data_IF_692095861889
#
_entry.id   IF_692095861889
#
_cell.length_a   1.000
_cell.length_b   1.000
_cell.length_c   1.000
_cell.angle_alpha   90.00
_cell.angle_beta   90.00
_cell.angle_gamma   90.00
#
_symmetry.space_group_name_H-M   'P 1'
#
loop_
_entity.id
_entity.type
_entity.pdbx_description
1 polymer ?
#
# COMPACT_ATOMS: atom_id res chain seq x y z
N UNK A 1 -38.41 18.96 35.06
CA UNK A 1 -37.78 17.39 35.34
C UNK A 1 -36.65 18.18 34.31
N UNK A 2 -36.10 19.01 34.15
CA UNK A 2 -34.89 19.43 32.61
C UNK A 2 -33.61 19.56 33.63
N UNK A 3 -32.87 19.71 34.61
CA UNK A 3 -31.93 19.78 35.06
C UNK A 3 -31.11 18.62 35.08
N UNK A 4 -32.04 17.70 35.92
CA UNK A 4 -31.29 15.94 35.93
C UNK A 4 -31.20 15.70 34.53
N UNK A 5 -32.26 15.58 33.40
CA UNK A 5 -32.29 14.91 32.61
C UNK A 5 -30.78 15.55 31.51
N UNK A 6 -30.23 16.27 32.20
CA UNK A 6 -29.15 17.53 31.16
C UNK A 6 -27.77 16.76 31.94
N UNK A 7 -27.71 16.25 32.71
CA UNK A 7 -26.65 15.78 34.01
C UNK A 7 -26.49 14.50 34.00
N UNK A 8 -27.81 13.73 33.38
CA UNK A 8 -28.24 12.44 33.28
C UNK A 8 -27.09 12.04 31.83
N UNK A 9 -27.54 13.01 30.70
CA UNK A 9 -27.37 13.14 29.61
C UNK A 9 -25.70 13.38 29.20
N UNK A 10 -24.98 14.23 30.11
CA UNK A 10 -23.90 14.43 30.15
C UNK A 10 -22.80 13.26 30.57
N UNK A 11 -23.19 12.49 31.70
CA UNK A 11 -22.82 11.43 32.41
C UNK A 11 -22.67 10.37 31.44
N UNK A 12 -23.89 10.10 30.62
CA UNK A 12 -24.12 8.83 29.54
C UNK A 12 -22.82 9.01 28.59
N UNK A 13 -22.89 10.68 28.01
CA UNK A 13 -21.77 10.88 26.93
C UNK A 13 -20.01 10.52 27.30
N UNK A 14 -20.58 11.15 28.81
CA UNK A 14 -18.82 10.84 29.42
C UNK A 14 -18.06 9.13 29.47
N UNK A 15 -19.60 8.73 29.97
CA UNK A 15 -19.52 7.19 29.97
C UNK A 15 -19.42 6.65 29.00
N UNK A 16 -20.59 6.58 27.41
CA UNK A 16 -20.00 6.39 26.07
C UNK A 16 -18.69 6.20 25.77
N UNK A 17 -18.19 7.74 26.10
CA UNK A 17 -16.72 8.31 25.31
C UNK A 17 -15.83 7.50 25.99
N UNK A 18 -15.73 7.21 27.92
CA UNK A 18 -14.65 6.85 28.60
C UNK A 18 -14.88 5.28 28.19
N UNK A 19 -16.33 4.37 27.78
CA UNK A 19 -16.49 3.24 27.22
C UNK A 19 -15.65 2.72 25.51
N UNK A 20 -15.86 3.76 24.98
CA UNK A 20 -15.09 3.94 23.58
C UNK A 20 -13.69 4.04 23.29
N UNK A 21 -13.02 4.71 25.03
CA UNK A 21 -11.67 4.75 24.88
C UNK A 21 -11.26 3.41 25.71
N UNK A 22 -12.04 2.62 26.18
CA UNK A 22 -11.61 1.56 27.32
C UNK A 22 -11.75 0.24 26.76
N UNK A 23 -12.79 0.03 25.39
CA UNK A 23 -13.52 -1.02 24.95
C UNK A 23 -13.12 -0.81 23.06
N UNK A 24 -12.83 -1.68 22.53
CA UNK A 24 -13.14 -1.38 20.85
C UNK A 24 -14.38 -1.24 20.48
N UNK A 25 -15.50 -1.38 21.09
CA UNK A 25 -16.94 -1.98 20.62
C UNK A 25 -17.64 -1.10 19.78
N UNK A 26 -17.02 0.00 19.83
CA UNK A 26 -17.88 1.12 18.50
C UNK A 26 -17.00 1.13 17.02
N UNK A 27 -15.73 0.62 16.83
CA UNK A 27 -14.64 -0.11 16.05
C UNK A 27 -15.07 -0.30 14.36
N UNK A 28 -16.02 -1.30 14.28
CA UNK A 28 -16.70 -1.57 13.39
C UNK A 28 -17.56 -0.39 12.65
N UNK A 29 -18.57 0.22 13.23
CA UNK A 29 -18.98 1.73 12.37
C UNK A 29 -17.92 2.90 12.49
N UNK A 30 -17.30 2.79 12.82
CA UNK A 30 -16.19 3.65 13.22
C UNK A 30 -14.97 3.03 11.34
N UNK A 31 -15.10 2.47 11.05
CA UNK A 31 -14.27 1.89 9.80
C UNK A 31 -14.74 1.72 8.76
N UNK A 32 -15.93 1.42 8.98
CA UNK A 32 -17.54 1.42 7.74
C UNK A 32 -17.47 3.05 7.14
N UNK A 33 -17.52 4.15 8.15
CA UNK A 33 -17.65 5.36 7.81
C UNK A 33 -16.21 5.70 7.32
N UNK A 34 -14.72 5.49 7.61
CA UNK A 34 -13.66 5.66 7.28
C UNK A 34 -13.66 5.32 5.67
N UNK A 35 -14.39 3.86 5.70
CA UNK A 35 -14.17 3.34 3.88
C UNK A 35 -15.21 4.18 3.06
N UNK A 36 -16.24 4.63 3.64
CA UNK A 36 -17.28 5.58 2.80
C UNK A 36 -16.89 6.79 2.71
N UNK A 37 -15.31 7.51 3.95
CA UNK A 37 -15.20 8.55 3.46
C UNK A 37 -13.52 8.45 2.54
N UNK A 38 -12.91 7.48 2.77
CA UNK A 38 -12.27 6.83 2.23
C UNK A 38 -12.48 6.99 0.29
N UNK A 39 -13.88 5.97 -0.07
CA UNK A 39 -14.00 5.69 -1.35
C UNK A 39 -14.35 6.82 -1.86
N UNK A 40 -15.23 7.88 -1.13
CA UNK A 40 -15.64 9.44 -1.75
C UNK A 40 -14.46 10.25 -2.20
N UNK A 41 -13.54 10.14 -0.93
CA UNK A 41 -12.33 11.15 -1.74
C UNK A 41 -11.43 10.30 -2.66
N UNK A 42 -11.29 8.91 -2.66
CA UNK A 42 -10.56 8.11 -3.89
C UNK A 42 -10.95 8.23 -5.46
N UNK A 43 -12.62 8.42 -4.91
CA UNK A 43 -13.28 8.97 -6.42
C UNK A 43 -12.74 9.75 -7.14
N UNK A 44 -12.48 11.08 -6.23
CA UNK A 44 -11.47 12.27 -6.64
C UNK A 44 -10.07 12.36 -6.73
N UNK A 45 -9.29 11.55 -6.87
CA UNK A 45 -8.18 11.31 -6.81
C UNK A 45 -7.48 10.60 -7.86
N UNK A 46 -7.09 10.84 -9.20
CA UNK A 46 -6.56 10.21 -9.82
C UNK A 46 -5.26 9.66 -9.47
N UNK A 47 -5.22 8.16 -9.78
CA UNK A 47 -3.76 7.03 -9.05
C UNK A 47 -2.38 8.40 -10.21
N UNK A 48 -1.19 8.22 -9.70
CA UNK A 48 -0.33 8.46 -10.26
C UNK A 48 -0.19 7.77 -11.65
N UNK A 49 -0.12 8.80 -12.70
CA UNK A 49 0.30 8.16 -14.06
C UNK A 49 1.66 7.22 -14.43
N UNK A 50 2.54 7.49 -13.54
CA UNK A 50 3.65 6.82 -13.96
C UNK A 50 3.78 5.67 -13.29
N UNK A 51 2.87 5.30 -12.53
CA UNK A 51 2.77 3.70 -12.29
C UNK A 51 2.23 3.24 -12.92
N UNK A 52 2.56 1.68 -13.27
CA UNK A 52 1.59 1.24 -14.18
C UNK A 52 1.91 -0.64 -13.66
N UNK A 53 1.14 -1.42 -13.55
CA UNK A 53 0.81 -2.73 -13.90
C UNK A 53 0.86 -3.63 -14.70
N UNK A 54 2.19 -4.35 -15.00
CA UNK A 54 1.73 -5.41 -15.50
C UNK A 54 1.42 -6.99 -15.03
N UNK A 55 0.15 -7.19 -15.11
CA UNK A 55 -0.75 -8.25 -14.99
C UNK A 55 -0.29 -9.02 -15.18
N UNK A 56 -0.21 -10.48 -14.39
CA UNK A 56 -0.68 -12.08 -14.84
C UNK A 56 -1.48 -12.26 -14.46
N UNK A 57 -2.61 -11.61 -15.16
CA UNK A 57 -4.16 -12.08 -14.78
C UNK A 57 -4.72 -13.56 -15.64
N UNK A 58 -5.54 -13.70 -15.31
CA UNK A 58 -6.81 -15.29 -15.62
C UNK A 58 -6.35 -14.98 -17.23
N UNK A 59 -6.83 -14.08 -18.02
CA UNK A 59 -6.65 -13.51 -19.79
C UNK A 59 -5.37 -14.02 -19.91
N UNK A 60 -4.01 -13.49 -19.41
CA UNK A 60 -2.88 -13.14 -19.99
C UNK A 60 -2.51 -15.08 -19.41
N UNK A 61 -3.11 -15.80 -18.70
CA UNK A 61 -2.47 -17.46 -18.00
C UNK A 61 -2.86 -17.52 -19.21
N UNK A 62 -4.61 -17.75 -20.05
CA UNK A 62 -5.03 -18.54 -20.80
C UNK A 62 -4.14 -18.28 -21.81
N UNK A 63 -3.81 -17.06 -22.45
CA UNK A 63 -3.19 -16.79 -23.99
C UNK A 63 -1.72 -17.15 -24.05
N UNK A 64 -1.25 -17.26 -22.35
CA UNK A 64 -0.01 -18.08 -22.59
C UNK A 64 0.65 -19.19 -22.17
N UNK A 65 -0.60 -19.98 -22.54
CA UNK A 65 -0.38 -21.32 -21.43
C UNK A 65 -0.41 -22.36 -22.59
N UNK A 66 -0.50 -21.92 -23.89
CA UNK A 66 0.01 -22.70 -24.79
C UNK A 66 1.65 -22.66 -24.99
N UNK A 67 1.90 -21.55 -24.89
CA UNK A 67 3.26 -20.92 -25.35
C UNK A 67 5.00 -21.46 -23.99
N UNK A 68 4.10 -21.45 -22.79
CA UNK A 68 4.95 -21.06 -21.49
C UNK A 68 4.07 -22.38 -20.51
N UNK A 69 2.96 -22.87 -20.73
CA UNK A 69 2.78 -23.82 -19.59
C UNK A 69 1.74 -22.22 -18.48
N UNK A 70 1.45 -22.79 -17.70
CA UNK A 70 0.69 -22.20 -16.42
C UNK A 70 1.90 -22.07 -15.74
N UNK A 71 1.66 -20.70 -14.89
CA UNK A 71 2.53 -20.30 -13.70
C UNK A 71 2.61 -21.41 -12.55
N UNK A 72 3.81 -21.43 -11.84
CA UNK A 72 4.75 -20.32 -11.49
C UNK A 72 5.42 -20.58 -13.02
N UNK A 73 5.77 -19.88 -13.85
CA UNK A 73 6.48 -19.39 -15.25
C UNK A 73 7.89 -19.44 -15.05
N UNK A 74 8.80 -20.10 -15.89
CA UNK A 74 10.08 -19.68 -15.62
C UNK A 74 10.49 -18.95 -15.93
N UNK A 75 11.92 -18.31 -15.10
CA UNK A 75 12.17 -17.11 -15.56
C UNK A 75 13.00 -16.57 -16.18
N UNK A 76 12.81 -17.55 -17.03
CA UNK A 76 12.99 -16.77 -18.84
C UNK A 76 11.97 -16.00 -19.07
N UNK A 77 10.34 -16.24 -19.10
CA UNK A 77 9.54 -15.40 -19.11
C UNK A 77 9.52 -14.00 -18.82
N UNK A 78 10.11 -13.64 -17.24
CA UNK A 78 10.35 -12.20 -16.75
C UNK A 78 11.68 -11.72 -17.08
N UNK A 79 12.54 -12.00 -17.76
CA UNK A 79 13.56 -11.60 -18.38
C UNK A 79 13.23 -11.22 -19.56
N UNK A 80 12.34 -11.71 -20.50
CA UNK A 80 11.94 -11.11 -21.49
C UNK A 80 10.92 -10.37 -21.11
N UNK A 81 10.18 -10.11 -20.60
CA UNK A 81 9.14 -9.40 -20.12
C UNK A 81 10.11 -7.79 -19.47
N UNK A 82 10.84 -7.85 -18.56
CA UNK A 82 12.01 -7.14 -18.64
C UNK A 82 12.83 -6.18 -19.75
N UNK A 83 13.42 -7.20 -20.45
CA UNK A 83 13.43 -6.67 -21.56
C UNK A 83 12.90 -5.70 -22.60
N UNK A 84 11.68 -6.16 -22.88
CA UNK A 84 11.13 -5.62 -23.47
C UNK A 84 10.55 -4.06 -22.89
N UNK A 85 10.49 -4.47 -21.47
CA UNK A 85 10.02 -3.14 -20.54
C UNK A 85 11.18 -2.17 -20.23
N UNK A 86 12.57 -2.55 -20.70
CA UNK A 86 13.91 -1.95 -20.81
C UNK A 86 13.58 -1.24 -22.23
N UNK A 87 13.70 -1.53 -23.26
CA UNK A 87 12.97 -1.58 -24.47
C UNK A 87 12.00 -0.18 -24.95
N UNK A 88 11.37 -0.68 -24.36
CA UNK A 88 10.54 0.88 -24.43
C UNK A 88 10.67 1.71 -23.36
N UNK A 89 11.49 1.73 -22.59
CA UNK A 89 11.95 2.86 -22.09
C UNK A 89 11.05 3.20 -20.50
N UNK A 90 10.84 2.12 -20.18
CA UNK A 90 10.49 2.06 -18.19
C UNK A 90 11.61 2.55 -17.74
N UNK A 91 11.14 3.58 -16.74
CA UNK A 91 11.89 4.09 -15.63
C UNK A 91 12.84 2.95 -14.73
N UNK A 92 11.56 2.00 -14.57
CA UNK A 92 11.80 0.99 -13.13
C UNK A 92 11.03 -0.30 -12.98
N UNK A 93 11.12 -1.41 -12.86
CA UNK A 93 10.44 -2.49 -12.33
C UNK A 93 10.78 -2.96 -11.08
N UNK A 94 9.33 -3.03 -10.67
CA UNK A 94 9.56 -3.77 -9.50
C UNK A 94 8.39 -5.00 -9.69
N UNK A 95 9.32 -6.46 -9.23
CA UNK A 95 8.65 -7.47 -9.23
C UNK A 95 8.11 -8.19 -7.76
N UNK A 96 6.69 -7.99 -8.12
CA UNK A 96 6.19 -8.68 -6.87
C UNK A 96 5.71 -9.91 -7.30
N UNK A 97 6.66 -10.60 -7.07
CA UNK A 97 6.95 -11.77 -7.23
C UNK A 97 8.03 -12.61 -6.37
N UNK A 98 7.79 -13.82 -5.36
CA UNK A 98 8.85 -14.38 -4.63
C UNK A 98 9.85 -14.93 -5.60
N UNK A 99 10.87 -15.03 -5.61
CA UNK A 99 12.05 -15.90 -6.16
C UNK A 99 13.22 -16.31 -4.89
N UNK A 100 12.86 -16.88 -4.02
CA UNK A 100 13.64 -17.21 -2.77
C UNK A 100 13.91 -19.10 -3.12
N UNK A 101 13.65 -19.61 -3.92
CA UNK A 101 14.10 -20.71 -4.57
C UNK A 101 14.44 -21.13 -5.90
N UNK A 102 15.63 -21.92 -6.11
CA UNK A 102 15.92 -21.81 -7.81
C UNK A 102 15.25 -22.89 -8.77
N UNK A 103 14.73 -22.40 -9.81
CA UNK A 103 14.05 -23.18 -10.63
C UNK A 103 14.25 -24.71 -10.94
N UNK A 104 14.05 -25.56 -10.64
CA UNK A 104 14.55 -26.95 -11.09
C UNK A 104 14.46 -27.63 -11.90
N UNK A 105 13.15 -27.14 -12.89
CA UNK A 105 13.03 -27.46 -14.21
C UNK A 105 13.21 -26.90 -15.47
N UNK A 106 14.35 -25.30 -14.63
CA UNK A 106 14.54 -24.65 -15.92
C UNK A 106 15.70 -23.77 -14.72
N UNK A 107 16.94 -24.16 -15.04
CA UNK A 107 18.15 -23.59 -14.52
C UNK A 107 18.66 -22.75 -15.37
N UNK A 108 18.39 -22.74 -16.60
CA UNK A 108 19.12 -21.42 -17.34
C UNK A 108 17.79 -20.27 -17.69
N UNK A 109 17.13 -20.36 -17.17
CA UNK A 109 16.33 -19.52 -16.93
C UNK A 109 16.22 -18.64 -15.62
N UNK A 110 16.78 -19.05 -14.56
CA UNK A 110 17.84 -18.28 -13.48
C UNK A 110 18.73 -17.38 -14.14
N UNK A 111 19.48 -18.26 -14.87
CA UNK A 111 20.78 -17.31 -15.46
C UNK A 111 20.08 -16.29 -16.45
N UNK A 112 19.00 -16.32 -17.54
CA UNK A 112 19.04 -15.20 -17.72
C UNK A 112 18.03 -14.33 -17.83
N UNK A 113 17.16 -14.50 -16.25
CA UNK A 113 16.51 -13.59 -15.35
C UNK A 113 17.65 -12.96 -14.51
N UNK A 114 18.54 -13.63 -14.29
CA UNK A 114 20.06 -13.05 -13.40
C UNK A 114 20.55 -12.16 -14.58
N UNK A 115 20.90 -11.84 -15.98
CA UNK A 115 21.41 -11.23 -16.95
C UNK A 115 20.55 -9.78 -16.84
N UNK A 116 19.14 -10.17 -17.23
CA UNK A 116 18.12 -9.16 -17.99
C UNK A 116 18.47 -8.25 -16.36
N UNK A 117 17.93 -8.34 -15.66
CA UNK A 117 17.78 -7.36 -13.94
C UNK A 117 19.21 -6.28 -13.74
N UNK A 118 19.78 -6.82 -14.51
CA UNK A 118 21.32 -6.06 -14.20
C UNK A 118 21.11 -5.10 -15.56
N UNK A 119 20.72 -5.23 -16.49
CA UNK A 119 20.10 -4.09 -17.90
C UNK A 119 19.28 -3.02 -17.40
N UNK A 120 18.92 -2.67 -15.84
CA UNK A 120 17.93 -1.73 -16.14
C UNK A 120 17.53 -1.61 -14.43
N UNK A 121 17.38 -0.67 -13.90
CA UNK A 121 16.62 -0.55 -12.47
C UNK A 121 15.43 -1.78 -12.17
N UNK A 122 15.75 -2.93 -11.43
CA UNK A 122 14.65 -3.95 -11.34
C UNK A 122 15.16 -3.85 -9.31
N UNK A 123 13.57 -3.88 -8.95
CA UNK A 123 13.82 -4.29 -7.34
C UNK A 123 13.11 -5.16 -6.90
N UNK A 124 13.62 -6.22 -6.46
CA UNK A 124 13.04 -7.64 -6.49
C UNK A 124 11.84 -7.95 -4.93
N UNK A 125 11.14 -8.40 -4.82
CA UNK A 125 10.40 -8.93 -4.04
C UNK A 125 10.74 -9.57 -2.95
N UNK A 126 11.45 -9.46 -1.47
CA UNK A 126 11.90 -10.23 -0.05
C UNK A 126 10.54 -10.12 0.10
N UNK A 127 10.82 -11.74 1.19
CA UNK A 127 9.61 -11.98 2.36
C UNK A 127 9.76 -11.67 3.91
N UNK A 128 9.22 -11.35 4.86
CA UNK A 128 9.92 -11.13 6.29
C UNK A 128 8.57 -11.90 7.04
N UNK A 129 9.47 -12.31 7.64
CA UNK A 129 7.93 -13.53 8.78
C UNK A 129 8.69 -13.16 10.21
N UNK A 130 7.90 -13.55 11.05
CA UNK A 130 7.92 -13.45 12.84
C UNK A 130 8.97 -14.66 13.07
N UNK A 131 9.47 -15.38 12.35
CA UNK A 131 10.73 -16.36 12.96
C UNK A 131 11.39 -16.00 13.49
N UNK A 132 12.20 -16.54 13.75
CA UNK A 132 13.86 -16.37 14.12
C UNK A 132 14.51 -15.92 13.26
N UNK A 133 15.54 -14.70 13.39
CA UNK A 133 16.10 -14.38 12.17
C UNK A 133 17.65 -15.53 12.15
N UNK A 134 17.52 -15.25 10.41
CA UNK A 134 18.72 -16.06 9.91
C UNK A 134 19.30 -15.25 9.33
N UNK A 135 20.89 -15.95 8.99
CA UNK A 135 21.98 -15.04 8.22
C UNK A 135 21.33 -14.66 7.32
N UNK A 136 21.32 -13.15 7.24
CA UNK A 136 21.18 -12.42 5.97
C UNK A 136 22.63 -12.86 4.65
N UNK A 137 21.84 -13.68 3.39
CA UNK A 137 22.76 -13.98 2.57
C UNK A 137 23.48 -12.97 2.67
N UNK A 138 24.89 -12.16 2.56
CA UNK A 138 26.08 -11.30 2.11
C UNK A 138 25.68 -10.59 1.47
N UNK A 139 25.49 -10.97 -0.11
CA UNK A 139 25.28 -10.24 -0.96
C UNK A 139 24.43 -9.48 -1.25
N UNK A 140 23.36 -9.56 -0.27
CA UNK A 140 21.79 -8.83 0.09
C UNK A 140 22.52 -7.39 1.08
N UNK A 141 23.74 -7.74 1.82
CA UNK A 141 23.72 -6.51 3.15
C UNK A 141 23.53 -5.32 2.54
N UNK A 142 24.39 -5.18 1.01
CA UNK A 142 24.30 -3.33 0.61
C UNK A 142 23.20 -3.06 0.24
N UNK A 143 22.29 -3.94 0.01
CA UNK A 143 20.58 -3.63 -0.37
C UNK A 143 20.02 -3.07 0.52
N UNK A 144 20.31 -3.34 2.33
CA UNK A 144 19.25 -3.05 3.05
C UNK A 144 19.71 -1.55 3.90
N UNK A 145 18.97 -1.20 3.98
CA UNK A 145 18.73 0.02 4.87
C UNK A 145 19.61 0.24 6.19
N UNK A 146 20.32 1.46 6.35
CA UNK A 146 20.79 2.15 7.28
C UNK A 146 20.07 2.56 8.33
N UNK A 147 19.64 2.16 9.16
CA UNK A 147 18.80 2.79 10.81
C UNK A 147 19.58 3.31 11.49
N UNK A 148 19.82 4.67 11.53
CA UNK A 148 20.36 5.67 12.64
C UNK A 148 19.44 5.57 13.83
N UNK A 149 18.48 5.00 13.90
CA UNK A 149 17.68 5.12 15.63
C UNK A 149 17.04 3.65 15.35
N UNK A 150 16.92 3.25 17.06
CA UNK A 150 16.61 1.56 16.77
C UNK A 150 14.56 2.17 16.53
N UNK A 151 14.33 1.54 15.97
CA UNK A 151 13.14 1.13 15.57
C UNK A 151 12.46 0.65 16.62
N UNK A 152 11.09 1.22 16.76
CA UNK A 152 9.80 0.16 18.05
C UNK A 152 9.70 -0.76 16.99
N UNK A 153 9.84 -1.24 16.57
CA UNK A 153 9.51 -2.81 15.90
C UNK A 153 10.28 -3.93 15.96
N UNK A 154 9.53 -4.94 16.29
CA UNK A 154 10.13 -6.61 16.26
C UNK A 154 10.63 -7.39 15.24
N UNK A 155 12.14 -7.44 15.67
CA UNK A 155 12.85 -7.77 14.61
C UNK A 155 12.45 -9.36 14.00
N UNK A 156 12.34 -9.00 12.47
CA UNK A 156 12.00 -10.19 11.38
C UNK A 156 13.53 -10.52 10.43
N UNK A 157 12.39 -11.93 10.34
CA UNK A 157 14.09 -12.94 9.47
C UNK A 157 12.93 -12.31 8.29
N UNK A 158 14.07 -12.09 7.37
CA UNK A 158 14.59 -11.66 5.93
C UNK A 158 14.58 -13.40 5.25
N UNK A 159 13.59 -13.39 4.10
CA UNK A 159 13.89 -14.58 3.11
C UNK A 159 14.14 -13.67 1.74
N UNK A 160 15.99 -13.78 1.48
CA UNK A 160 15.86 -12.58 0.32
C UNK A 160 15.74 -13.47 -0.83
N UNK A 161 15.69 -12.95 -2.13
CA UNK A 161 15.67 -13.70 -3.50
C UNK A 161 17.04 -14.34 -3.49
N UNK A 162 16.82 -15.23 -4.63
CA UNK A 162 18.28 -16.48 -5.09
C UNK A 162 19.80 -15.51 -4.72
N UNK A 163 20.82 -15.79 -4.37
CA UNK A 163 21.92 -15.38 -5.17
C UNK A 163 22.76 -14.27 -6.15
N UNK A 164 22.16 -15.54 -7.16
CA UNK A 164 22.26 -15.53 -8.18
C UNK A 164 21.35 -13.97 -8.69
N UNK A 165 20.64 -13.41 -8.07
CA UNK A 165 19.59 -12.69 -8.09
C UNK A 165 20.28 -10.92 -7.50
N UNK A 166 21.78 -10.91 -7.06
CA UNK A 166 22.28 -10.03 -6.43
C UNK A 166 22.23 -8.67 -7.06
N UNK A 167 22.56 -8.93 -8.47
CA UNK A 167 22.41 -8.04 -9.68
C UNK A 167 21.47 -7.13 -9.56
N UNK A 168 20.26 -7.14 -9.12
CA UNK A 168 18.95 -6.15 -8.74
C UNK A 168 19.46 -4.82 -8.04
N UNK A 169 19.15 -4.25 -8.62
CA UNK A 169 18.92 -2.31 -8.07
C UNK A 169 18.67 -2.55 -6.37
N UNK A 170 17.71 -3.51 -6.16
CA UNK A 170 17.07 -3.01 -4.95
C UNK A 170 16.38 -4.26 -4.53
N UNK A 171 16.29 -4.63 -3.58
CA UNK A 171 15.23 -5.42 -2.61
C UNK A 171 14.25 -5.08 -1.88
N UNK A 172 13.21 -5.30 -1.94
CA UNK A 172 11.44 -4.84 -1.10
C UNK A 172 10.64 -5.67 -0.44
N UNK A 173 10.28 -5.92 0.99
CA UNK A 173 9.50 -6.57 1.48
C UNK A 173 8.17 -6.54 0.69
N UNK A 174 7.12 -7.44 0.40
CA UNK A 174 5.99 -7.37 0.30
C UNK A 174 4.66 -7.87 1.31
N UNK A 175 4.93 -7.65 2.42
CA UNK A 175 4.67 -7.71 3.48
C UNK A 175 3.52 -6.88 3.68
N UNK A 176 2.56 -7.69 3.38
CA UNK A 176 0.78 -7.20 4.17
C UNK A 176 0.69 -6.97 5.62
N UNK A 177 0.83 -6.12 6.23
CA UNK A 177 0.91 -6.66 8.27
C UNK A 177 -1.24 -6.82 7.92
N UNK A 178 -1.27 -7.69 8.93
CA UNK A 178 -2.63 -8.15 8.83
C UNK A 178 -3.08 -7.16 9.74
N UNK A 179 -4.27 -6.28 9.63
CA UNK A 179 -5.33 -5.28 10.10
C UNK A 179 -6.31 -6.05 10.76
N UNK A 180 -6.59 -5.37 11.85
CA UNK A 180 -7.38 -6.09 13.11
C UNK A 180 -8.79 -5.22 12.65
N UNK A 181 -9.07 -4.49 11.14
CA UNK A 181 -9.98 -4.42 10.31
C UNK A 181 -10.75 -5.38 9.22
N UNK A 182 -11.47 -5.38 8.73
CA UNK A 182 -11.30 -6.82 7.55
C UNK A 182 -10.42 -5.88 6.24
N UNK A 183 -10.59 -4.29 6.21
CA UNK A 183 -9.86 -4.22 5.16
C UNK A 183 -7.97 -3.94 5.66
N UNK A 184 -7.74 -3.71 4.35
CA UNK A 184 -6.01 -3.16 4.82
C UNK A 184 -5.84 -1.97 4.77
N UNK A 185 -5.68 -0.63 5.21
CA UNK A 185 -5.04 0.72 5.75
C UNK A 185 -3.96 0.96 5.60
N UNK A 186 -2.99 -0.13 6.12
CA UNK A 186 -1.49 0.50 6.35
C UNK A 186 -0.43 -0.55 5.66
N UNK A 187 0.54 -0.18 5.67
CA UNK A 187 1.66 -0.89 5.07
C UNK A 187 2.94 -0.81 5.80
N UNK A 188 4.04 -1.77 6.16
CA UNK A 188 5.00 -2.06 6.83
C UNK A 188 5.53 -1.11 5.14
N UNK A 189 7.06 0.29 6.10
CA UNK A 189 7.55 0.74 5.55
C UNK A 189 9.16 0.58 5.50
N UNK A 190 9.41 -0.30 6.52
CA UNK A 190 10.77 -0.61 6.80
C UNK A 190 10.85 -1.96 7.93
N UNK A 191 11.36 -3.01 7.86
CA UNK A 191 11.60 -4.34 8.73
C UNK A 191 12.93 -4.11 9.58
N UNK A 192 12.74 -4.25 10.75
CA UNK A 192 14.25 -4.50 11.34
C UNK A 192 14.80 -6.11 11.18
N UNK A 193 16.03 -6.03 10.63
CA UNK A 193 16.21 -7.53 10.43
C UNK A 193 17.51 -8.08 11.59
N UNK A 194 17.99 -6.75 12.24
CA UNK A 194 18.75 -7.07 13.74
C UNK A 194 20.28 -5.75 13.09
N UNK A 195 20.54 -5.54 14.45
CA UNK A 195 21.76 -4.55 14.28
C UNK A 195 21.48 -3.17 13.99
N UNK A 196 22.01 -2.71 13.05
CA UNK A 196 21.18 -1.27 12.47
C UNK A 196 20.93 -1.43 11.01
N UNK A 197 20.62 -2.63 10.45
CA UNK A 197 19.91 -2.42 9.26
C UNK A 197 18.65 -2.93 9.37
N UNK A 198 18.09 -2.50 8.11
CA UNK A 198 16.53 -2.45 8.09
C UNK A 198 16.11 -3.05 6.58
N UNK A 199 15.18 -3.99 5.82
CA UNK A 199 14.66 -4.01 4.87
C UNK A 199 13.64 -3.31 4.56
N UNK A 200 13.74 -1.98 3.23
CA UNK A 200 12.39 -1.53 3.22
C UNK A 200 11.28 -2.60 2.89
N UNK A 201 10.14 -1.67 2.61
CA UNK A 201 9.21 -2.69 1.83
C UNK A 201 9.30 -2.14 0.33
N UNK A 202 8.84 -2.82 -0.56
CA UNK A 202 9.13 -3.20 -2.04
C UNK A 202 8.67 -1.40 -2.84
N UNK A 203 7.72 -1.05 -2.39
CA UNK A 203 7.42 0.06 -2.36
C UNK A 203 8.20 1.75 -1.63
N UNK A 204 8.91 1.22 -0.61
CA UNK A 204 9.94 1.98 0.08
C UNK A 204 11.01 2.25 -0.70
N UNK A 205 11.58 1.15 -1.31
CA UNK A 205 12.97 1.00 -2.07
C UNK A 205 12.65 1.45 -3.46
N UNK A 206 11.66 1.24 -4.22
CA UNK A 206 11.25 1.68 -5.12
C UNK A 206 11.22 3.45 -5.36
N UNK A 207 10.17 4.12 -4.12
CA UNK A 207 10.16 5.31 -3.90
C UNK A 207 11.64 5.85 -3.73
N UNK A 208 12.58 5.29 -2.87
CA UNK A 208 13.95 5.27 -3.16
C UNK A 208 14.79 5.89 -3.94
N UNK A 209 14.66 4.92 -5.19
CA UNK A 209 15.11 4.89 -6.22
C UNK A 209 14.90 5.76 -7.18
N UNK A 210 13.40 5.79 -7.25
CA UNK A 210 12.76 6.81 -8.28
C UNK A 210 12.75 8.47 -7.46
N UNK A 211 13.25 9.33 -6.35
CA UNK A 211 13.35 9.79 -5.58
C UNK A 211 14.39 10.47 -5.41
N UNK A 212 15.63 9.68 -6.04
CA UNK A 212 17.27 9.22 -5.98
C UNK A 212 17.57 10.16 -3.70
N UNK A 213 16.78 9.26 -3.64
CA UNK A 213 17.02 9.02 -1.83
C UNK A 213 18.37 8.13 -0.91
N UNK A 214 18.60 8.56 -0.37
CA UNK A 214 19.66 7.67 0.73
C UNK A 214 18.62 6.23 1.04
N UNK A 215 20.02 5.42 1.16
CA UNK A 215 19.36 3.95 1.59
C UNK A 215 19.58 4.49 3.60
N UNK A 216 19.49 5.60 4.02
CA UNK A 216 19.33 5.77 5.35
C UNK A 216 18.06 5.68 5.92
N UNK A 217 18.02 5.64 7.06
CA UNK A 217 16.22 6.41 7.85
C UNK A 217 16.95 6.32 9.22
N UNK A 218 15.88 7.57 9.71
CA UNK A 218 15.95 7.44 11.30
C UNK A 218 14.63 7.85 11.40
N UNK A 219 14.34 7.82 12.83
CA UNK A 219 13.33 8.31 13.98
C UNK A 219 12.60 9.88 13.94
N UNK A 220 12.21 9.87 13.40
CA UNK A 220 11.49 11.31 14.15
C UNK A 220 9.62 11.69 14.70
N UNK A 221 10.15 10.94 16.12
CA UNK A 221 9.19 10.85 17.00
C UNK A 221 8.10 10.00 16.50
N UNK A 222 7.17 10.25 15.54
CA UNK A 222 6.31 9.45 14.69
C UNK A 222 6.17 9.15 13.31
N UNK A 223 7.23 9.48 13.09
CA UNK A 223 7.39 9.60 11.21
C UNK A 223 9.03 8.64 11.34
N UNK A 224 9.21 8.30 9.75
CA UNK A 224 10.77 7.62 9.15
C UNK A 224 10.94 8.86 8.40
N UNK A 225 11.96 9.44 8.45
CA UNK A 225 12.71 10.02 8.14
C UNK A 225 13.72 9.66 6.85
N UNK A 226 13.33 9.33 5.65
CA UNK A 226 13.95 8.92 4.75
C UNK A 226 14.59 10.07 3.47
N UNK A 227 15.97 10.02 3.73
CA UNK A 227 16.30 11.74 3.48
C UNK A 227 15.55 12.96 3.43
N UNK A 228 14.94 13.52 2.36
CA UNK A 228 14.22 14.97 2.41
C UNK A 228 12.30 14.68 2.79
N UNK A 229 12.54 13.02 2.72
CA UNK A 229 10.94 12.51 3.18
C UNK A 229 10.59 12.15 4.79
N UNK A 230 9.38 12.50 4.79
CA UNK A 230 9.26 12.31 6.25
C UNK A 230 7.56 11.43 6.20
N UNK A 231 7.61 10.15 6.57
CA UNK A 231 6.87 9.15 6.59
C UNK A 231 6.20 9.15 7.73
N UNK A 232 5.29 9.43 8.09
CA UNK A 232 3.77 9.53 9.23
C UNK A 232 4.07 7.59 9.75
N UNK A 233 4.29 7.35 10.89
CA UNK A 233 3.73 5.59 10.96
C UNK A 233 2.93 5.91 12.07
N UNK A 234 2.46 4.52 12.48
CA UNK A 234 2.21 4.03 13.33
C UNK A 234 2.81 3.20 14.46
N UNK A 235 2.65 3.07 15.60
CA UNK A 235 3.26 2.21 16.79
C UNK A 235 4.24 1.21 15.94
N UNK A 236 3.59 0.71 15.15
CA UNK A 236 4.28 -0.95 14.26
C UNK A 236 4.71 -0.31 13.33
N UNK A 237 5.39 0.76 13.19
CA UNK A 237 6.31 1.34 12.04
C UNK A 237 5.80 1.04 10.08
N UNK A 238 3.69 0.82 9.91
CA UNK A 238 3.55 0.89 9.16
C UNK A 238 2.68 2.41 8.96
N UNK A 239 2.88 2.97 7.85
CA UNK A 239 2.26 3.99 6.95
C UNK A 239 0.99 3.98 6.79
N UNK A 240 0.12 4.75 7.31
CA UNK A 240 -1.61 4.75 6.55
C UNK A 240 -1.65 5.10 4.79
N UNK A 241 -2.30 4.28 4.36
CA UNK A 241 -2.76 4.32 3.04
C UNK A 241 -3.31 5.22 2.75
N UNK A 242 -3.21 6.35 1.77
CA UNK A 242 -4.42 7.46 1.28
C UNK A 242 -4.31 7.09 -0.36
N UNK A 243 -5.92 6.36 -0.42
CA UNK A 243 -5.89 6.00 -1.26
C UNK A 243 -6.58 6.58 -2.12
N UNK A 244 -6.12 6.17 -3.78
CA UNK A 244 -6.60 7.05 -4.84
C UNK A 244 -7.39 5.79 -6.08
N UNK A 245 -7.68 6.76 -7.12
CA UNK A 245 -8.41 5.43 -8.10
C UNK A 245 -9.67 5.12 -8.25
N UNK A 246 -10.59 5.10 -7.09
CA UNK A 246 -11.76 4.42 -6.71
C UNK A 246 -12.58 4.49 -8.22
N UNK A 247 -12.60 2.97 -8.68
CA UNK A 247 -13.91 2.79 -9.52
C UNK A 247 -14.85 2.14 -9.19
N UNK A 248 -16.46 2.03 -9.63
CA UNK A 248 -17.18 1.52 -9.39
C UNK A 248 -17.16 -0.13 -10.22
N UNK A 249 -16.62 -0.16 -11.10
CA UNK A 249 -15.80 -1.51 -11.69
C UNK A 249 -15.54 -2.06 -10.57
N UNK A 250 -15.44 -3.28 -9.88
CA UNK A 250 -15.17 -4.54 -9.60
C UNK A 250 -14.09 -5.44 -10.30
N UNK A 251 -13.46 -5.19 -11.25
CA UNK A 251 -12.99 -5.82 -12.37
C UNK A 251 -11.77 -5.41 -12.92
N UNK A 252 -11.88 -4.18 -12.90
CA UNK A 252 -10.97 -3.22 -13.21
C UNK A 252 -9.53 -2.58 -12.20
N UNK A 253 -8.82 -2.94 -12.55
CA UNK A 253 -7.73 -2.42 -11.39
C UNK A 253 -7.45 -0.88 -11.66
N UNK A 254 -6.88 -0.27 -10.35
CA UNK A 254 -7.39 1.12 -10.01
C UNK A 254 -6.33 2.21 -10.76
N UNK A 255 -5.35 1.47 -11.05
CA UNK A 255 -3.88 1.70 -11.91
C UNK A 255 -3.99 1.22 -12.99
N UNK A 256 -3.38 1.92 -14.08
CA UNK A 256 -3.22 1.56 -15.56
C UNK A 256 -2.70 -0.08 -15.54
N UNK A 257 -3.25 -0.69 -16.74
CA UNK A 257 -2.87 -2.39 -16.70
C UNK A 257 -2.67 -2.66 -17.78
N UNK A 258 -1.63 -3.48 -18.11
CA UNK A 258 -1.03 -3.83 -19.40
C UNK A 258 -0.90 -5.64 -18.45
N UNK A 259 -1.76 -6.91 -19.56
CA UNK A 259 -1.36 -8.49 -19.16
C UNK A 259 -0.25 -8.53 -19.75
N UNK A 260 0.45 -9.52 -18.97
CA UNK A 260 2.01 -10.11 -18.95
C UNK A 260 1.99 -10.75 -20.75
N UNK A 261 0.84 -10.91 -21.15
CA UNK A 261 0.88 -11.48 -22.70
C UNK A 261 1.15 -10.48 -23.59
N UNK A 262 0.54 -9.24 -23.37
CA UNK A 262 0.73 -8.25 -24.12
C UNK A 262 2.93 -8.14 -24.27
N UNK A 263 3.62 -7.88 -23.06
CA UNK A 263 4.50 -7.71 -23.33
C UNK A 263 5.36 -8.97 -23.51
N UNK A 264 4.93 -9.82 -23.82
CA UNK A 264 5.38 -11.66 -24.54
C UNK A 264 4.94 -11.36 -26.37
N UNK A 265 3.86 -10.54 -26.59
CA UNK A 265 3.30 -10.27 -27.57
C UNK A 265 4.30 -9.46 -28.54
N UNK A 266 5.11 -8.44 -27.59
CA UNK A 266 5.39 -7.35 -28.33
C UNK A 266 6.40 -7.80 -28.64
N UNK A 267 7.56 -8.50 -27.22
CA UNK A 267 8.76 -9.74 -27.82
C UNK A 267 8.44 -10.35 -29.09
N UNK A 268 7.56 -11.19 -29.13
CA UNK A 268 7.39 -11.72 -30.30
C UNK A 268 7.42 -11.15 -31.87
N UNK A 269 6.97 -10.08 -31.63
CA UNK A 269 6.67 -9.30 -32.75
C UNK A 269 8.00 -8.57 -33.26
N UNK A 270 9.29 -8.77 -32.30
CA UNK A 270 10.38 -8.17 -32.71
C UNK A 270 11.17 -9.37 -33.56
N UNK A 271 10.98 -10.65 -33.67
CA UNK A 271 11.57 -11.61 -33.93
C UNK A 271 10.49 -11.63 -35.38
N UNK A 272 9.42 -11.91 -35.49
CA UNK A 272 7.98 -11.75 -36.24
C UNK A 272 7.42 -10.52 -36.48
N UNK A 273 7.75 -9.43 -37.44
CA UNK A 273 7.00 -7.96 -37.91
C UNK A 273 5.84 -8.46 -38.29
N UNK A 274 5.24 -9.63 -38.26
CA UNK A 274 4.19 -9.80 -38.94
C UNK A 274 2.55 -9.85 -37.54
N UNK A 275 3.26 -10.08 -36.51
CA UNK A 275 2.78 -10.77 -35.67
C UNK A 275 2.01 -9.78 -34.73
N UNK A 276 2.40 -8.08 -34.99
CA UNK A 276 2.10 -6.96 -34.51
C UNK A 276 1.63 -5.93 -35.69
N UNK A 277 1.41 -5.13 -36.11
CA UNK A 277 2.03 -4.23 -37.13
C UNK A 277 2.59 -3.13 -36.53
N UNK A 278 3.65 -2.51 -36.48
CA UNK A 278 4.51 -1.29 -36.40
C UNK A 278 4.02 -0.36 -35.41
N UNK A 279 3.35 0.42 -36.15
CA UNK A 279 2.48 1.31 -35.40
C UNK A 279 2.15 0.84 -33.89
N UNK A 280 1.31 -0.07 -33.83
CA UNK A 280 0.62 -0.20 -32.76
C UNK A 280 1.49 -1.03 -31.56
N UNK A 281 2.90 -1.56 -31.92
CA UNK A 281 4.12 -1.92 -31.11
C UNK A 281 4.49 -0.89 -30.93
N UNK A 282 5.08 0.45 -31.47
CA UNK A 282 5.34 1.90 -31.45
C UNK A 282 4.54 2.59 -30.29
N UNK A 283 3.02 2.30 -30.42
CA UNK A 283 2.33 3.36 -29.90
C UNK A 283 1.90 2.31 -28.47
N UNK A 284 2.54 1.02 -28.15
CA UNK A 284 2.38 0.09 -26.78
C UNK A 284 3.49 0.30 -26.43
N UNK A 285 5.01 0.54 -26.92
CA UNK A 285 6.37 0.66 -26.37
C UNK A 285 6.43 2.44 -25.45
N UNK A 286 5.70 3.50 -26.12
CA UNK A 286 5.14 4.76 -26.12
C UNK A 286 4.38 4.87 -24.92
N UNK A 287 3.34 4.20 -24.45
CA UNK A 287 2.59 3.85 -23.11
C UNK A 287 3.65 3.47 -21.95
N UNK A 288 4.64 2.63 -21.90
CA UNK A 288 5.51 2.17 -21.43
C UNK A 288 6.53 3.55 -20.96
N UNK A 289 7.05 3.93 -21.87
CA UNK A 289 8.04 5.22 -21.52
C UNK A 289 7.68 6.14 -20.23
N UNK A 290 8.92 6.08 -19.63
CA UNK A 290 8.98 6.51 -18.44
C UNK A 290 8.44 5.88 -17.04
N UNK A 291 7.50 5.02 -17.42
CA UNK A 291 6.56 3.90 -16.23
C UNK A 291 7.82 3.76 -15.21
N UNK A 292 7.19 3.16 -13.45
CA UNK A 292 7.61 2.68 -12.33
C UNK A 292 6.51 1.43 -12.62
N UNK A 293 7.21 0.34 -13.28
CA UNK A 293 6.29 -0.92 -13.67
C UNK A 293 6.54 -2.13 -12.67
N UNK A 294 5.31 -2.54 -11.77
CA UNK A 294 4.79 -3.45 -10.95
C UNK A 294 4.43 -4.82 -12.00
N UNK A 295 5.59 -5.75 -11.76
CA UNK A 295 5.29 -7.40 -12.35
C UNK A 295 4.42 -7.64 -11.35
N UNK A 296 3.62 -8.45 -11.11
CA UNK A 296 2.40 -9.09 -10.22
C UNK A 296 1.92 -10.07 -10.66
N UNK A 297 1.20 -11.25 -9.76
CA UNK A 297 0.18 -11.82 -10.30
C UNK A 297 -1.16 -11.49 -9.85
N UNK A 298 -2.41 -11.25 -10.74
CA UNK A 298 -3.37 -10.83 -10.09
C UNK A 298 -4.99 -12.02 -10.64
N UNK A 299 -4.23 -13.04 -11.22
CA UNK A 299 -4.85 -14.01 -11.47
C UNK A 299 -6.00 -14.60 -10.23
N UNK A 300 -6.95 -15.09 -10.08
CA UNK A 300 -7.94 -15.64 -9.05
C UNK A 300 -7.30 -17.16 -8.62
N UNK A 301 -6.44 -16.76 -7.48
CA UNK A 301 -5.98 -18.45 -6.81
C UNK A 301 -4.37 -18.54 -7.01
N UNK A 302 -3.73 -17.46 -7.50
CA UNK A 302 -2.46 -17.15 -7.80
C UNK A 302 -2.01 -16.58 -6.50
N UNK A 303 -2.72 -15.47 -6.06
CA UNK A 303 -2.35 -14.33 -5.35
C UNK A 303 -3.50 -14.52 -4.54
N UNK A 304 -2.52 -13.75 -3.00
CA UNK A 304 -3.51 -13.68 -1.48
C UNK A 304 -4.06 -12.35 -2.05
N UNK A 305 -5.52 -12.30 -2.22
CA UNK A 305 -6.29 -11.31 -2.11
C UNK A 305 -6.72 -10.64 -0.65
N UNK A 306 -6.86 -9.16 -1.10
CA UNK A 306 -6.70 -8.64 0.19
C UNK A 306 -8.14 -7.59 0.20
N UNK A 307 -9.03 -7.63 1.16
CA UNK A 307 -9.76 -6.49 1.19
C UNK A 307 -9.72 -5.10 1.42
N UNK A 308 -10.10 -4.00 1.02
CA UNK A 308 -9.17 -3.18 1.27
C UNK A 308 -10.22 -1.98 1.39
N UNK A 309 -10.31 -0.53 1.43
CA UNK A 309 -11.51 -0.02 1.97
C UNK A 309 -12.07 0.47 -0.06
N UNK A 310 -11.73 0.17 -1.00
CA UNK A 310 -11.87 0.35 -2.49
C UNK A 310 -12.62 -0.98 -3.04
N UNK A 311 -11.54 -1.84 -2.85
CA UNK A 311 -12.41 -3.27 -2.96
C UNK A 311 -12.40 -4.41 -1.33
N UNK A 312 -13.45 -5.18 -2.08
CA UNK A 312 -13.51 -6.58 -0.73
C UNK A 312 -12.44 -7.22 -1.14
N UNK A 313 -11.72 -7.51 -2.65
CA UNK A 313 -11.22 -8.31 -3.19
C UNK A 313 -10.04 -7.69 -4.32
N UNK A 314 -9.28 -7.34 -3.30
CA UNK A 314 -8.00 -6.07 -4.34
C UNK A 314 -6.86 -7.13 -4.39
N UNK A 315 -5.99 -7.67 -5.70
CA UNK A 315 -4.95 -7.86 -5.77
C UNK A 315 -3.73 -6.82 -4.91
N UNK A 316 -3.22 -7.79 -4.01
CA UNK A 316 -2.01 -7.02 -3.62
C UNK A 316 -0.81 -5.85 -3.96
N UNK A 317 -0.85 -6.43 -5.31
CA UNK A 317 0.27 -5.06 -5.87
C UNK A 317 -0.53 -3.57 -5.87
N UNK A 318 -2.55 -3.51 -6.24
CA UNK A 318 -2.89 -2.49 -6.28
C UNK A 318 -2.66 -1.32 -4.48
N UNK A 319 -2.23 -2.67 -3.50
CA UNK A 319 -2.06 -2.01 -1.81
C UNK A 319 -0.43 -1.19 -2.45
N UNK A 320 0.52 -1.73 -2.70
CA UNK A 320 1.90 -1.49 -2.70
C UNK A 320 1.95 -0.07 -4.33
N UNK A 321 1.02 -0.29 -4.74
CA UNK A 321 1.06 1.24 -6.30
C UNK A 321 0.57 2.19 -5.49
N UNK A 322 -0.53 1.84 -4.55
CA UNK A 322 -1.13 2.91 -3.80
C UNK A 322 -0.49 3.37 -2.64
N UNK A 323 0.48 2.82 -2.08
CA UNK A 323 1.47 3.26 -1.16
C UNK A 323 2.65 3.34 -1.50
N UNK A 324 3.04 3.37 -2.94
CA UNK A 324 4.23 3.71 -3.64
C UNK A 324 3.89 5.15 -4.05
N UNK A 325 2.33 5.17 -4.10
CA UNK A 325 1.71 7.13 -4.85
C UNK A 325 2.15 7.57 -3.88
N UNK A 326 1.65 6.99 -2.38
CA UNK A 326 1.83 8.21 -1.84
C UNK A 326 2.98 8.59 -1.35
N UNK A 327 4.14 7.64 -1.04
CA UNK A 327 5.58 7.96 -1.09
C UNK A 327 6.20 9.05 -2.33
N UNK A 328 5.74 8.85 -3.27
CA UNK A 328 6.58 9.81 -4.25
C UNK A 328 5.86 10.97 -4.69
N UNK A 329 4.66 11.45 -3.83
CA UNK A 329 4.34 12.45 -4.08
C UNK A 329 4.07 12.95 -2.56
N UNK A 330 4.36 12.73 -1.60
CA UNK A 330 4.89 12.99 -0.28
C UNK A 330 3.06 13.23 0.23
N UNK A 331 2.09 12.72 -0.27
CA UNK A 331 0.92 12.37 0.22
C UNK A 331 0.61 11.22 1.44
N UNK A 332 0.50 12.07 2.75
CA UNK A 332 0.93 11.11 3.60
C UNK A 332 -0.30 11.28 4.93
N UNK A 333 -1.34 10.18 5.30
CA UNK A 333 -2.45 10.68 6.28
C UNK A 333 -1.43 10.67 7.84
N UNK A 334 -1.85 11.17 8.28
CA UNK A 334 -2.09 11.26 9.81
C UNK A 334 -2.98 11.32 11.16
N UNK A 335 -1.92 10.74 11.87
CA UNK A 335 -3.02 10.46 13.11
C UNK A 335 -3.14 11.53 13.85
N UNK A 336 -4.23 11.95 14.23
CA UNK A 336 -4.58 13.24 14.94
C UNK A 336 -3.80 12.90 16.38
N UNK A 337 -3.48 14.14 17.56
CA UNK A 337 -3.08 14.26 18.60
C UNK A 337 -4.04 14.20 19.30
N UNK A 338 -4.17 12.84 19.89
CA UNK A 338 -5.25 12.53 21.49
C UNK A 338 -5.10 13.51 22.74
N UNK A 339 -4.36 14.40 22.62
CA UNK A 339 -4.30 15.07 23.52
C UNK A 339 -5.30 16.48 23.55
N UNK A 340 -5.19 16.51 22.34
CA UNK A 340 -6.19 17.37 21.67
C UNK A 340 -7.66 17.20 21.30
N UNK A 341 -7.68 15.73 20.96
CA UNK A 341 -8.84 15.77 20.22
C UNK A 341 -9.79 15.43 21.33
N UNK A 342 -9.22 14.67 22.74
CA UNK A 342 -10.12 13.96 23.41
C UNK A 342 -10.67 15.01 23.96
N UNK A 343 -9.80 16.14 24.54
CA UNK A 343 -10.79 17.45 25.63
C UNK A 343 -11.70 17.83 24.00
N UNK A 344 -11.52 18.22 23.06
CA UNK A 344 -12.47 18.95 22.45
C UNK A 344 -13.67 18.03 22.45
N UNK A 345 -13.88 16.81 22.31
CA UNK A 345 -14.85 15.75 22.03
C UNK A 345 -15.46 16.46 23.45
N UNK A 346 -15.05 16.31 24.46
CA UNK A 346 -15.42 15.98 26.30
C UNK A 346 -16.30 17.82 25.96
N UNK A 347 -15.49 18.69 25.38
CA UNK A 347 -16.18 20.02 25.46
C UNK A 347 -17.41 19.77 24.30
N UNK A 348 -17.25 19.46 23.17
CA UNK A 348 -18.14 19.55 22.19
C UNK A 348 -19.25 18.79 22.44
N UNK A 349 -19.37 17.63 22.87
CA UNK A 349 -20.42 16.53 24.00
C UNK A 349 -20.88 17.32 25.22
N UNK A 350 -20.16 17.86 25.43
CA UNK A 350 -20.98 18.96 27.42
C UNK A 350 -21.68 20.06 26.75
N UNK A 351 -21.13 20.79 25.44
CA UNK A 351 -22.24 21.90 24.20
C UNK A 351 -23.15 21.39 24.41
N UNK A 352 -23.08 20.16 23.60
CA UNK A 352 -24.41 19.66 22.93
C UNK A 352 -25.43 19.06 23.57
N UNK A 353 -24.70 18.38 25.23
CA UNK A 353 -25.65 18.06 26.27
C UNK A 353 -26.44 19.07 26.79
N UNK A 354 -25.93 20.59 26.99
CA UNK A 354 -26.68 21.60 27.88
C UNK A 354 -27.75 22.25 26.69
N UNK A 355 -27.18 22.68 25.25
CA UNK A 355 -27.89 22.75 24.23
C UNK A 355 -29.64 22.30 24.05
N UNK A 356 -29.16 20.67 24.16
CA UNK A 356 -30.42 19.92 24.48
C UNK A 356 -31.27 20.13 25.95
N UNK A 357 -30.27 19.82 26.77
CA UNK A 357 -31.06 20.78 28.55
C UNK A 357 -32.07 21.57 28.53
N UNK A 358 -31.85 22.28 27.55
CA UNK A 358 -32.70 24.21 27.76
C UNK A 358 -33.58 23.83 27.03
N UNK A 359 -33.62 22.69 25.50
CA UNK A 359 -34.79 22.88 24.89
C UNK A 359 -35.73 22.13 25.08
N UNK A 360 -36.83 22.76 25.37
CA UNK A 360 -38.45 22.35 25.76
C UNK A 360 -38.96 21.63 24.69
N UNK A 361 -39.04 22.26 23.75
CA UNK A 361 -39.18 21.57 22.71
C UNK A 361 -39.10 20.15 22.00
N UNK A 362 -39.34 19.03 22.22
CA UNK A 362 -38.75 17.80 21.28
C UNK A 362 -38.40 17.72 19.89
N UNK A 363 -39.24 18.79 18.91
CA UNK A 363 -38.89 18.41 17.48
C UNK A 363 -37.47 19.79 17.23
N UNK A 364 -37.13 20.67 18.26
CA UNK A 364 -36.15 21.32 18.19
C UNK A 364 -34.69 20.98 18.59
N UNK A 365 -35.20 20.06 19.88
CA UNK A 365 -34.06 19.07 20.37
C UNK A 365 -33.54 17.89 19.21
N UNK A 366 -34.36 17.56 18.55
CA UNK A 366 -34.11 16.34 17.84
C UNK A 366 -33.57 17.22 16.29
N UNK A 367 -33.69 18.44 15.65
CA UNK A 367 -32.93 18.78 14.65
C UNK A 367 -32.06 19.40 15.09
N UNK A 368 -31.68 20.00 16.46
CA UNK A 368 -30.18 20.20 16.94
C UNK A 368 -29.27 18.99 16.93
N UNK A 369 -29.99 17.57 17.03
CA UNK A 369 -29.20 16.60 17.51
C UNK A 369 -29.08 15.92 15.45
N UNK A 370 -29.55 16.31 14.77
CA UNK A 370 -29.24 15.85 13.67
C UNK A 370 -28.24 16.56 12.97
N UNK A 371 -28.51 18.06 13.27
CA UNK A 371 -27.71 19.00 12.58
C UNK A 371 -25.84 18.57 13.57
N UNK A 372 -25.78 18.19 14.28
CA UNK A 372 -24.38 18.18 15.38
C UNK A 372 -24.00 17.14 14.47
N UNK A 373 -24.67 15.70 14.23
CA UNK A 373 -24.49 14.50 13.85
C UNK A 373 -24.02 14.65 12.33
N UNK A 374 -24.99 15.55 11.66
CA UNK A 374 -24.10 16.23 10.30
C UNK A 374 -22.85 17.25 10.36
N UNK A 375 -22.37 17.81 11.37
CA UNK A 375 -21.14 18.75 12.00
C UNK A 375 -20.23 17.68 11.71
N UNK A 376 -20.33 16.48 12.68
CA UNK A 376 -19.38 15.80 13.23
C UNK A 376 -19.00 15.12 11.51
N UNK A 377 -20.22 13.97 10.82
CA UNK A 377 -20.03 13.86 9.32
C UNK A 377 -18.96 15.11 8.61
N UNK A 378 -19.45 16.04 8.63
CA UNK A 378 -18.58 16.84 7.68
C UNK A 378 -17.55 17.02 8.20
N UNK A 379 -17.17 17.68 9.71
CA UNK A 379 -15.94 17.59 10.26
C UNK A 379 -14.72 16.46 10.24
N UNK A 380 -15.23 14.90 10.24
CA UNK A 380 -14.87 13.71 9.74
C UNK A 380 -14.28 13.99 8.54
N UNK A 381 -15.24 14.31 7.50
CA UNK A 381 -15.19 14.14 6.37
C UNK A 381 -13.67 15.09 6.07
N UNK A 382 -13.95 16.23 6.20
CA UNK A 382 -12.93 17.55 6.09
C UNK A 382 -11.32 17.19 6.68
N UNK A 383 -11.09 16.22 7.61
CA UNK A 383 -10.34 15.83 8.40
C UNK A 383 -9.66 14.93 7.36
N UNK A 384 -10.20 13.70 6.86
CA UNK A 384 -9.26 12.71 5.98
C UNK A 384 -9.07 13.46 4.98
N UNK A 385 -9.85 14.54 4.39
CA UNK A 385 -9.47 15.38 3.16
C UNK A 385 -8.34 16.28 2.94
N UNK A 386 -8.05 16.57 4.27
CA UNK A 386 -7.09 17.07 4.86
C UNK A 386 -5.40 15.98 5.59
N UNK A 387 -6.01 14.53 5.23
CA UNK A 387 -4.88 13.73 5.44
C UNK A 387 -4.89 13.62 7.14
N UNK A 388 -5.80 13.98 8.07
CA UNK A 388 -6.49 13.67 9.04
C UNK A 388 -7.04 12.52 9.72
N UNK A 389 -6.19 11.46 10.17
CA UNK A 389 -7.05 10.12 10.75
C UNK A 389 -7.54 10.17 12.45
N UNK A 390 -8.45 9.88 12.76
CA UNK A 390 -8.84 10.01 14.55
C UNK A 390 -8.18 8.85 14.85
N UNK A 391 -7.56 8.77 16.15
CA UNK A 391 -6.72 8.14 17.25
C UNK A 391 -7.08 6.59 17.01
N UNK A 392 -8.65 6.32 17.47
CA UNK A 392 -8.87 5.01 17.45
C UNK A 392 -8.85 4.48 16.58
N UNK A 393 -9.14 4.78 15.14
CA UNK A 393 -8.49 4.50 13.74
C UNK A 393 -6.62 4.13 13.64
N UNK A 394 -6.30 5.13 14.35
CA UNK A 394 -5.15 4.50 13.88
C UNK A 394 -4.10 4.20 15.55
N UNK A 395 -4.44 3.84 16.88
CA UNK A 395 -4.08 3.23 17.40
C UNK A 395 -4.05 1.83 17.07
N UNK A 396 -4.20 1.36 16.19
CA UNK A 396 -4.16 -0.02 15.67
C UNK A 396 -2.92 -0.67 14.81
#
# INVERSE_FOLDING_TARGET
>A
MTRNAAIIGAVCAALIVLVSLLDPTFLGAEWLLHDAFTRALAARRHPDPRIMIVAVSDEAIRNLEELYGRPPYSREVYAVAIDELRRAGAALVAVDILFTEGDRDHPEGDRRFAEAIRTMPVVLAAQTSNQPPLPIAPQYLSKLWLLRSELPIPLKRLATPLPSFAGAAGIGTIRIASSRSAAIHTVPIVDSTGGNRGVPSLPAEVARIVLHLPAEVRLEGNALRIGRLRVPMNANGEMAIRWSGFRKSAEALHYDSIGLDKLMLAALARDDPSVIPAHTLAAFEASLKGKIVFIAYTAAGLYDLRSTPLSAVAPGVEIHANALDNLINGRFDRTANRGLLFPLLIVLSGGLGAALGRTRSQSIAGAIAVVAVLIVLAAGFAALSAGIVAPTMAAT
#
